data_IF_468762468212
#
_entry.id   IF_468762468212
#
_cell.length_a   1.000
_cell.length_b   1.000
_cell.length_c   1.000
_cell.angle_alpha   90.00
_cell.angle_beta   90.00
_cell.angle_gamma   90.00
#
_symmetry.space_group_name_H-M   'P 1'
#
loop_
_entity.id
_entity.type
_entity.pdbx_description
1 polymer ?
#
# COMPACT_ATOMS: atom_id res chain seq x y z
N UNK A 1 0.56 -1.42 30.84
CA UNK A 1 1.03 -1.83 29.95
C UNK A 1 1.23 -0.84 28.42
N UNK A 2 2.15 -1.12 28.27
CA UNK A 2 2.77 0.01 27.04
C UNK A 2 3.31 -0.30 25.77
N UNK A 3 2.46 -1.11 24.72
CA UNK A 3 3.06 -1.20 23.73
C UNK A 3 2.44 -1.33 22.31
N UNK A 4 1.31 -0.86 21.66
CA UNK A 4 0.62 -1.30 20.65
C UNK A 4 0.48 0.01 19.85
N UNK A 5 0.83 1.29 20.15
CA UNK A 5 0.89 2.34 19.14
C UNK A 5 1.83 1.93 17.64
N UNK A 6 2.73 1.72 17.95
CA UNK A 6 3.60 1.51 16.94
C UNK A 6 3.07 0.41 15.49
N UNK A 7 2.42 -0.18 15.68
CA UNK A 7 1.73 -1.17 14.68
C UNK A 7 1.49 -0.94 13.59
N UNK A 8 0.31 0.66 14.11
CA UNK A 8 -1.11 0.76 13.26
C UNK A 8 0.10 2.59 12.31
N UNK A 9 1.27 2.84 12.83
CA UNK A 9 1.84 3.95 12.04
C UNK A 9 2.63 3.03 11.05
N UNK A 10 3.04 1.51 10.73
CA UNK A 10 3.80 1.09 10.27
C UNK A 10 3.24 0.68 8.70
N UNK A 11 1.91 0.80 9.04
CA UNK A 11 0.86 -0.01 7.53
C UNK A 11 1.02 1.40 6.73
N UNK A 12 0.57 2.69 7.67
CA UNK A 12 0.35 3.93 6.75
C UNK A 12 1.76 4.38 6.58
N UNK A 13 2.80 3.95 6.82
CA UNK A 13 4.42 4.15 5.66
C UNK A 13 4.91 2.95 5.28
N UNK A 14 4.08 1.81 5.18
CA UNK A 14 4.01 1.10 4.14
C UNK A 14 3.20 1.43 2.70
N UNK A 15 1.99 2.09 3.21
CA UNK A 15 1.18 2.10 2.14
C UNK A 15 1.74 3.73 1.28
N UNK A 16 2.57 4.60 2.17
CA UNK A 16 3.40 5.65 1.10
C UNK A 16 4.74 5.20 0.45
N UNK A 17 4.73 4.43 1.25
CA UNK A 17 6.43 3.41 0.26
C UNK A 17 5.91 2.78 -0.99
N UNK A 18 4.57 2.27 -0.99
CA UNK A 18 4.26 1.72 -2.03
C UNK A 18 3.76 2.44 -3.07
N UNK A 19 3.45 3.65 -2.65
CA UNK A 19 2.49 4.63 -3.56
C UNK A 19 3.87 5.83 -4.16
N UNK A 20 5.07 5.63 -3.23
CA UNK A 20 5.99 6.52 -4.13
C UNK A 20 6.84 5.43 -5.17
N UNK A 21 6.89 3.96 -4.91
CA UNK A 21 7.44 2.96 -5.94
C UNK A 21 6.34 2.97 -7.21
N UNK A 22 5.11 3.22 -7.11
CA UNK A 22 4.17 3.35 -7.93
C UNK A 22 4.58 4.16 -8.58
N UNK A 23 4.47 5.74 -7.97
CA UNK A 23 5.25 7.03 -9.21
C UNK A 23 6.29 6.75 -10.01
N UNK A 24 7.40 5.87 -9.15
CA UNK A 24 8.77 5.84 -9.92
C UNK A 24 8.47 4.87 -11.01
N UNK A 25 7.31 4.02 -10.46
CA UNK A 25 7.58 2.61 -12.06
C UNK A 25 6.68 3.40 -13.14
N UNK A 26 5.34 4.31 -12.88
CA UNK A 26 4.83 5.12 -13.32
C UNK A 26 6.01 5.39 -14.48
N UNK A 27 7.01 6.55 -13.73
CA UNK A 27 7.90 7.42 -14.42
C UNK A 27 8.59 6.67 -15.34
N UNK A 28 9.16 5.32 -14.93
CA UNK A 28 9.68 4.75 -15.51
C UNK A 28 9.32 3.75 -17.44
N UNK A 29 8.17 3.88 -17.57
CA UNK A 29 7.44 3.05 -18.42
C UNK A 29 7.54 1.68 -17.81
N UNK A 30 7.83 1.37 -16.33
CA UNK A 30 7.64 -0.29 -16.14
C UNK A 30 5.90 -0.63 -15.47
N UNK A 31 4.94 -0.80 -16.36
CA UNK A 31 4.04 -1.28 -16.41
C UNK A 31 3.13 -2.36 -15.70
N UNK A 32 4.38 -3.34 -15.94
CA UNK A 32 4.58 -4.60 -14.86
C UNK A 32 4.47 -4.43 -13.54
N UNK A 33 5.45 -3.74 -13.16
CA UNK A 33 5.96 -2.86 -11.75
C UNK A 33 4.60 -2.37 -11.49
N UNK A 34 4.39 -1.25 -12.24
CA UNK A 34 3.15 -0.55 -11.80
C UNK A 34 1.93 -1.16 -11.39
N UNK A 35 1.32 -2.35 -12.16
CA UNK A 35 0.51 -3.30 -11.72
C UNK A 35 0.57 -4.07 -10.46
N UNK A 36 1.69 -4.39 -10.41
CA UNK A 36 2.22 -5.15 -9.22
C UNK A 36 2.06 -4.56 -8.20
N UNK A 37 2.30 -3.09 -8.15
CA UNK A 37 2.31 -2.11 -7.06
C UNK A 37 0.95 -1.52 -6.22
N UNK A 38 0.43 -1.74 -7.79
CA UNK A 38 -1.49 -0.87 -7.42
C UNK A 38 -2.52 -2.37 -7.05
N UNK A 39 -1.77 -3.34 -7.28
CA UNK A 39 -2.46 -4.75 -6.45
C UNK A 39 -1.97 -4.66 -4.96
N UNK A 40 -0.80 -4.32 -4.52
CA UNK A 40 -0.50 -4.36 -3.50
C UNK A 40 -0.78 -3.13 -2.66
N UNK A 41 -0.95 -2.11 -3.09
CA UNK A 41 -1.85 -0.93 -2.14
C UNK A 41 -3.07 -1.09 -2.28
N UNK A 42 -3.85 -1.48 -3.18
CA UNK A 42 -5.13 -1.73 -3.03
C UNK A 42 -5.36 -3.06 -2.13
N UNK A 43 -4.32 -4.55 -1.80
CA UNK A 43 -4.48 -5.08 -0.20
C UNK A 43 -4.27 -4.37 0.47
N UNK A 44 -3.52 -3.47 0.57
CA UNK A 44 -3.29 -2.81 1.60
C UNK A 44 -3.95 -1.24 2.38
N UNK A 45 -4.66 -1.25 1.31
CA UNK A 45 -5.54 -0.11 1.79
C UNK A 45 -6.73 -0.70 1.65
N UNK A 46 -7.30 -1.37 0.72
CA UNK A 46 -8.74 -2.42 1.03
C UNK A 46 -9.07 -3.06 1.86
N UNK A 47 -7.94 -3.64 2.62
CA UNK A 47 -8.80 -3.68 3.86
C UNK A 47 -9.60 -2.79 4.70
N UNK A 48 -9.95 -1.81 4.35
CA UNK A 48 -10.49 -1.02 4.87
C UNK A 48 -12.33 -0.99 3.80
N UNK A 49 -12.87 -2.03 4.04
CA UNK A 49 -14.22 -2.10 3.59
C UNK A 49 -14.70 -2.49 1.94
N UNK A 50 -15.25 -3.36 1.89
CA UNK A 50 -16.58 -3.46 1.32
C UNK A 50 -16.87 -5.14 2.10
N UNK A 51 -17.83 -5.08 3.59
CA UNK A 51 -18.90 -6.39 3.78
C UNK A 51 -19.57 -6.57 2.46
N UNK A 52 -20.13 -7.95 1.99
CA UNK A 52 -20.99 -9.03 1.46
C UNK A 52 -20.80 -9.64 0.73
N UNK A 53 -21.64 -10.59 0.96
CA UNK A 53 -22.43 -11.54 0.34
C UNK A 53 -23.05 -12.15 1.65
#
# INVERSE_FOLDING_TARGET
MPGNRRSFFEGGHQLEKLEFALAVAITRGDENRSELLRAQIAELGGNVEEPGT
#
